data_IF_387320279499
#
_entry.id   IF_387320279499
#
_cell.length_a   1.000
_cell.length_b   1.000
_cell.length_c   1.000
_cell.angle_alpha   90.00
_cell.angle_beta   90.00
_cell.angle_gamma   90.00
#
_symmetry.space_group_name_H-M   'P 1'
#
loop_
_entity.id
_entity.type
_entity.pdbx_description
1 polymer ?
#
# COMPACT_ATOMS: atom_id res chain seq x y z
N UNK A 1 4.77 -6.31 15.05
CA UNK A 1 4.67 -5.03 14.34
C UNK A 1 5.76 -4.58 14.78
N UNK A 2 6.52 -4.05 13.60
CA UNK A 2 7.52 -2.90 13.84
C UNK A 2 7.16 -1.41 14.08
N UNK A 3 5.93 -1.09 13.87
CA UNK A 3 5.46 0.23 14.92
C UNK A 3 4.92 0.02 15.45
N UNK A 4 5.35 1.03 16.94
CA UNK A 4 4.81 0.28 18.51
C UNK A 4 3.61 1.43 18.67
N UNK A 5 3.49 2.46 18.01
CA UNK A 5 2.37 3.64 18.51
C UNK A 5 1.77 4.00 17.01
N UNK A 6 0.27 3.32 17.55
CA UNK A 6 -0.66 3.07 16.61
C UNK A 6 -1.98 2.65 17.09
N UNK A 7 -3.01 2.50 16.49
CA UNK A 7 -4.19 2.25 16.95
C UNK A 7 -4.47 0.91 16.82
N UNK A 8 -5.42 0.20 17.93
CA UNK A 8 -6.06 -1.46 17.87
C UNK A 8 -6.15 -1.61 16.46
N UNK A 9 -7.02 -0.56 16.10
CA UNK A 9 -7.65 -0.97 14.71
C UNK A 9 -6.51 -1.20 13.47
N UNK A 10 -5.31 -0.45 13.28
CA UNK A 10 -4.42 -1.06 12.48
C UNK A 10 -3.47 -2.43 13.12
N UNK A 11 -3.31 -2.12 14.12
CA UNK A 11 -2.85 -3.59 15.10
C UNK A 11 -4.15 -4.84 14.30
N UNK A 12 -4.95 -4.90 14.47
CA UNK A 12 -6.29 -5.93 13.86
C UNK A 12 -5.90 -5.85 12.66
N UNK A 13 -5.99 -5.03 12.07
CA UNK A 13 -5.88 -5.36 10.14
C UNK A 13 -4.66 -5.91 10.08
N UNK A 14 -3.41 -5.36 10.11
CA UNK A 14 -2.26 -6.37 10.30
C UNK A 14 -1.82 -7.58 10.90
N UNK A 15 -2.86 -7.99 12.01
CA UNK A 15 -2.72 -9.38 11.98
C UNK A 15 -3.47 -9.93 11.07
N UNK A 16 -4.95 -9.33 10.80
CA UNK A 16 -5.56 -10.41 9.58
C UNK A 16 -4.81 -9.97 8.33
N UNK A 17 -4.25 -8.90 7.85
CA UNK A 17 -3.74 -9.13 6.40
C UNK A 17 -2.85 -10.45 6.84
N UNK A 18 -1.47 -10.61 7.92
CA UNK A 18 -0.29 -11.66 8.62
C UNK A 18 -0.99 -12.79 8.15
N UNK A 19 -2.44 -13.04 8.68
CA UNK A 19 -2.84 -14.56 8.43
C UNK A 19 -3.16 -15.23 7.15
N UNK A 20 -3.36 -13.93 6.06
CA UNK A 20 -3.65 -14.33 4.51
C UNK A 20 -2.49 -15.30 3.94
N UNK A 21 -3.33 -15.92 3.07
CA UNK A 21 -1.74 -16.38 1.68
C UNK A 21 -1.55 -15.49 1.15
N UNK A 22 -0.20 -16.00 0.56
CA UNK A 22 0.67 -14.67 0.19
C UNK A 22 -0.18 -14.19 -1.41
N UNK A 23 -1.07 -14.76 -1.84
CA UNK A 23 -1.86 -14.27 -3.14
C UNK A 23 -2.60 -13.13 -2.72
N UNK A 24 -3.40 -13.56 -1.71
CA UNK A 24 -4.20 -12.23 -1.09
C UNK A 24 -3.66 -11.46 -0.53
N UNK A 25 -2.23 -11.87 0.01
CA UNK A 25 -1.59 -10.19 0.83
C UNK A 25 -0.49 -9.56 -0.78
N UNK A 26 -0.52 -10.07 -1.75
CA UNK A 26 -0.20 -9.80 -2.89
C UNK A 26 -1.66 -8.66 -3.48
N UNK A 27 -2.40 -9.16 -3.12
CA UNK A 27 -3.92 -8.85 -4.02
C UNK A 27 -3.91 -7.37 -3.10
N UNK A 28 -3.81 -7.34 -1.39
CA UNK A 28 -3.64 -6.40 -1.18
C UNK A 28 -2.66 -5.00 -0.96
N UNK A 29 -1.90 -5.59 -1.04
CA UNK A 29 -0.27 -4.87 -2.00
C UNK A 29 -1.17 -3.81 -3.16
N UNK A 30 -1.73 -4.71 -4.54
CA UNK A 30 -1.63 -4.29 -5.31
C UNK A 30 -3.03 -2.97 -5.49
N UNK A 31 -4.05 -3.50 -4.56
CA UNK A 31 -4.79 -2.56 -4.22
C UNK A 31 -4.34 -0.80 -3.41
N UNK A 32 -4.50 -1.72 -2.38
CA UNK A 32 -3.39 -0.08 -1.58
C UNK A 32 -2.70 0.87 -2.48
N UNK A 33 -1.55 0.33 -3.50
CA UNK A 33 -1.02 0.83 -3.74
C UNK A 33 -1.55 1.49 -5.05
N UNK A 34 -2.71 0.89 -5.57
CA UNK A 34 -3.27 1.41 -6.57
C UNK A 34 -4.35 2.75 -5.67
N UNK A 35 -4.44 2.80 -4.98
CA UNK A 35 -5.13 3.82 -4.19
C UNK A 35 -4.02 5.06 -3.85
N UNK A 36 -3.05 4.78 -3.91
CA UNK A 36 -1.86 5.31 -3.46
C UNK A 36 -1.12 6.17 -4.51
N UNK A 37 -1.20 5.61 -6.08
CA UNK A 37 -0.84 5.93 -7.41
C UNK A 37 -1.70 7.13 -7.85
N UNK A 38 -3.22 6.52 -7.33
CA UNK A 38 -4.10 7.69 -8.08
C UNK A 38 -4.66 8.88 -6.52
N UNK A 39 -3.39 8.96 -6.01
CA UNK A 39 -4.14 10.38 -4.84
C UNK A 39 -4.69 9.59 -4.25
N UNK A 40 -5.15 8.81 -3.83
CA UNK A 40 -6.29 8.64 -3.07
C UNK A 40 -6.57 8.62 -1.31
N UNK A 41 -5.27 8.34 -0.84
CA UNK A 41 -4.59 8.41 0.29
C UNK A 41 -4.84 10.15 0.80
N UNK A 42 -5.64 10.52 1.42
CA UNK A 42 -5.72 11.77 2.11
C UNK A 42 -6.31 11.90 3.34
N UNK A 43 -5.72 12.98 4.10
CA UNK A 43 -6.46 13.49 5.48
C UNK A 43 -8.02 13.48 5.52
N UNK A 44 -8.53 14.14 4.70
CA UNK A 44 -10.14 14.18 4.10
C UNK A 44 -10.55 12.64 4.08
N UNK A 45 -9.95 11.17 3.51
CA UNK A 45 -10.68 10.00 3.25
C UNK A 45 -11.61 9.91 2.04
N UNK A 46 -11.14 11.22 0.66
CA UNK A 46 -12.17 11.52 -0.11
C UNK A 46 -11.34 10.62 -1.51
N UNK A 47 -12.23 10.43 -2.05
CA UNK A 47 -11.88 9.28 -2.88
C UNK A 47 -11.47 9.89 -4.86
N UNK A 48 -11.80 11.13 -4.54
CA UNK A 48 -11.55 11.79 -5.72
C UNK A 48 -10.92 13.24 -4.99
N UNK A 49 -9.79 13.21 -4.91
CA UNK A 49 -9.17 14.48 -4.16
C UNK A 49 -9.12 15.72 -5.26
N UNK A 50 -8.46 15.43 -5.68
CA UNK A 50 -8.29 16.21 -7.24
C UNK A 50 -9.55 16.99 -8.00
N UNK A 51 -10.92 16.66 -7.44
CA UNK A 51 -12.15 17.83 -8.03
C UNK A 51 -12.63 18.12 -6.68
N UNK A 52 -12.00 18.55 -5.22
CA UNK A 52 -12.10 19.36 -3.86
C UNK A 52 -11.55 20.23 -4.24
N UNK A 53 -12.78 21.46 -4.50
CA UNK A 53 -12.24 22.97 -4.83
C UNK A 53 -11.93 23.49 -3.57
N UNK A 54 -11.52 22.79 -2.26
CA UNK A 54 -11.00 22.84 -0.99
C UNK A 54 -9.27 22.81 -1.55
N UNK A 55 -8.09 23.76 -2.14
CA UNK A 55 -6.94 22.86 -2.11
C UNK A 55 -5.98 22.63 -0.80
N UNK A 56 -6.82 22.38 0.38
CA UNK A 56 -5.95 22.01 1.74
C UNK A 56 -6.01 20.71 2.14
N UNK A 57 -6.56 19.47 1.07
CA UNK A 57 -6.40 18.26 1.12
C UNK A 57 -4.84 17.76 1.31
N UNK A 58 -4.14 17.43 2.41
CA UNK A 58 -2.97 16.49 2.50
C UNK A 58 -3.42 14.81 1.69
N UNK A 59 -1.97 14.77 1.08
CA UNK A 59 -2.08 13.50 0.00
C UNK A 59 -0.87 13.30 0.29
N UNK A 60 -0.92 12.05 0.67
CA UNK A 60 0.09 11.22 0.91
C UNK A 60 0.19 10.27 -1.15
N UNK A 61 1.29 10.33 -1.54
CA UNK A 61 2.06 9.26 -2.27
C UNK A 61 3.47 9.44 -1.84
N UNK A 62 4.17 8.85 -3.25
CA UNK A 62 5.45 8.47 -3.25
C UNK A 62 6.60 9.77 -3.05
N UNK A 63 6.12 10.75 -4.01
CA UNK A 63 6.58 11.39 -4.09
C UNK A 63 6.73 12.44 -3.42
N UNK A 64 5.29 12.98 -2.50
CA UNK A 64 5.50 13.39 -0.95
C UNK A 64 6.76 13.17 0.01
N UNK A 65 7.14 11.97 -0.15
CA UNK A 65 8.46 11.26 0.61
C UNK A 65 9.55 11.06 0.23
N UNK A 66 9.92 12.28 -0.65
CA UNK A 66 11.18 12.50 -2.17
C UNK A 66 11.50 11.46 -2.70
N UNK A 67 10.65 9.91 -3.29
CA UNK A 67 10.61 9.34 -4.01
C UNK A 67 10.35 9.83 -5.59
N UNK A 68 10.83 9.30 -6.63
CA UNK A 68 10.85 9.50 -8.13
C UNK A 68 9.02 9.04 -8.41
N UNK A 69 8.32 10.24 -9.30
CA UNK A 69 7.26 10.39 -9.29
C UNK A 69 6.66 8.85 -9.98
N UNK A 70 6.97 8.34 -10.68
CA UNK A 70 6.80 7.46 -11.17
C UNK A 70 7.18 6.04 -10.56
N UNK A 71 7.59 5.73 -9.43
CA UNK A 71 7.88 4.65 -8.38
C UNK A 71 6.94 4.24 -8.19
N UNK A 72 5.73 4.19 -7.95
CA UNK A 72 4.25 3.60 -7.45
C UNK A 72 3.69 2.90 -8.70
N UNK A 73 4.40 3.58 -9.59
CA UNK A 73 3.90 2.91 -10.95
C UNK A 73 4.42 1.74 -11.23
N UNK A 74 5.79 1.74 -11.57
CA UNK A 74 6.82 0.91 -11.64
C UNK A 74 6.64 -0.38 -10.69
N UNK A 75 6.13 0.27 -9.05
CA UNK A 75 6.08 -1.16 -8.50
C UNK A 75 4.49 -1.89 -8.17
N UNK A 76 3.71 -0.99 -8.84
CA UNK A 76 2.30 -1.49 -9.49
C UNK A 76 2.67 -2.66 -11.11
N UNK A 77 3.85 -2.20 -11.37
CA UNK A 77 3.79 -2.79 -12.56
C UNK A 77 4.39 -4.55 -12.48
N UNK A 78 5.47 -3.78 -11.03
CA UNK A 78 6.09 -5.31 -10.45
C UNK A 78 5.03 -6.10 -10.08
N UNK A 79 4.45 -5.55 -8.67
CA UNK A 79 3.01 -6.98 -8.33
C UNK A 79 2.38 -7.31 -9.57
N UNK A 80 2.28 -6.54 -10.88
CA UNK A 80 1.40 -7.49 -12.10
C UNK A 80 2.03 -8.53 -12.59
N UNK A 81 3.36 -8.56 -12.53
CA UNK A 81 4.31 -9.47 -13.15
C UNK A 81 4.57 -10.61 -12.12
N UNK A 82 4.34 -10.20 -10.92
CA UNK A 82 4.68 -11.29 -9.75
C UNK A 82 3.10 -11.97 -9.48
N UNK A 83 1.95 -11.32 -9.70
CA UNK A 83 0.45 -12.14 -9.70
C UNK A 83 0.74 -13.35 -10.65
N UNK A 84 0.70 -12.72 -11.75
CA UNK A 84 0.45 -13.42 -13.16
C UNK A 84 2.01 -14.69 -12.78
N UNK A 85 2.89 -13.96 -12.68
CA UNK A 85 3.77 -14.91 -12.30
C UNK A 85 3.62 -16.27 -11.56
N UNK A 86 3.04 -15.96 -10.27
CA UNK A 86 2.91 -17.09 -9.30
C UNK A 86 1.64 -17.61 -9.63
N UNK A 87 0.46 -17.13 -10.68
CA UNK A 87 -1.03 -17.89 -11.02
C UNK A 87 -0.91 -18.53 -11.98
N UNK A 88 0.23 -18.00 -12.79
CA UNK A 88 0.42 -18.88 -14.23
C UNK A 88 -1.01 -18.66 -14.92
N UNK A 89 -1.25 -16.98 -14.81
CA UNK A 89 -2.63 -16.12 -15.59
C UNK A 89 -2.08 -15.34 -16.51
N UNK A 90 -2.69 -14.11 -17.00
CA UNK A 90 -2.59 -13.13 -17.79
C UNK A 90 -3.64 -12.16 -17.19
N UNK A 91 -4.32 -12.69 -16.26
CA UNK A 91 -6.03 -11.61 -15.51
C UNK A 91 -6.18 -10.72 -15.30
N UNK A 92 -4.76 -9.88 -15.26
CA UNK A 92 -4.46 -8.61 -14.39
C UNK A 92 -3.24 -7.59 -15.20
N UNK A 93 -3.64 -6.77 -15.78
CA UNK A 93 -2.92 -5.69 -16.46
C UNK A 93 -2.72 -4.37 -16.05
N UNK A 94 -1.57 -3.46 -15.96
CA UNK A 94 -1.57 -2.11 -15.29
C UNK A 94 -1.80 -1.15 -16.70
N UNK A 95 -2.72 -0.03 -16.19
CA UNK A 95 -3.23 0.23 -17.50
C UNK A 95 -3.28 1.89 -17.10
N UNK A 96 -2.13 2.74 -17.62
CA UNK A 96 -2.20 4.43 -16.96
C UNK A 96 -2.52 4.48 -15.34
N UNK A 97 -1.80 3.88 -14.59
CA UNK A 97 -1.87 3.63 -13.07
C UNK A 97 -2.30 3.08 -12.82
N UNK A 98 -3.28 2.06 -13.17
CA UNK A 98 -4.64 1.47 -12.66
C UNK A 98 -4.34 -0.06 -12.75
N UNK A 99 -4.51 -0.76 -12.02
CA UNK A 99 -4.61 -2.30 -12.39
C UNK A 99 -6.09 -2.82 -12.58
N UNK A 100 -6.06 -3.03 -13.51
CA UNK A 100 -7.92 -3.88 -14.09
C UNK A 100 -7.35 -5.60 -14.38
N UNK A 101 -8.76 -6.12 -13.66
CA UNK A 101 -8.86 -7.60 -13.57
C UNK A 101 -8.59 -8.24 -12.17
N UNK A 102 -8.48 -7.41 -11.49
CA UNK A 102 -7.92 -8.35 -9.82
C UNK A 102 -9.73 -8.44 -9.31
N UNK A 103 -9.80 -9.56 -9.25
CA UNK A 103 -11.06 -10.42 -8.63
C UNK A 103 -10.87 -10.82 -6.71
N UNK A 104 -11.62 -10.08 -6.05
CA UNK A 104 -11.18 -10.14 -4.56
C UNK A 104 -12.73 -10.87 -3.80
N UNK A 105 -12.05 -12.17 -3.43
CA UNK A 105 -13.35 -12.54 -2.51
C UNK A 105 -13.58 -12.26 -1.50
N UNK A 106 -14.82 -12.43 -0.68
CA UNK A 106 -15.54 -11.81 0.43
C UNK A 106 -14.42 -11.07 1.56
N UNK A 107 -13.57 -12.15 2.01
CA UNK A 107 -12.74 -11.88 2.64
C UNK A 107 -11.52 -10.87 2.34
N UNK A 108 -10.95 -11.32 0.97
CA UNK A 108 -10.49 -10.07 0.90
C UNK A 108 -11.28 -8.66 0.80
N UNK A 109 -12.25 -8.69 0.16
CA UNK A 109 -13.12 -7.12 0.43
C UNK A 109 -13.22 -6.39 1.62
N UNK A 110 -13.31 -7.54 2.51
CA UNK A 110 -13.22 -7.36 3.83
C UNK A 110 -12.46 -6.91 4.34
N UNK A 111 -11.13 -6.92 4.24
CA UNK A 111 -9.49 -6.09 4.60
C UNK A 111 -9.52 -5.14 3.80
N UNK A 112 -10.28 -4.92 2.54
CA UNK A 112 -10.11 -3.49 2.36
C UNK A 112 -11.26 -2.70 2.46
N UNK A 113 -11.87 -3.20 2.69
CA UNK A 113 -13.23 -2.11 3.59
C UNK A 113 -12.65 -1.49 4.99
N UNK A 114 -12.02 -2.46 5.76
CA UNK A 114 -11.43 -2.11 6.96
C UNK A 114 -10.27 -0.92 6.66
N UNK A 115 -9.86 -1.23 5.64
CA UNK A 115 -8.45 -0.01 5.13
C UNK A 115 -8.94 0.75 5.12
N UNK A 116 -10.05 1.14 4.07
CA UNK A 116 -10.43 2.19 3.77
C UNK A 116 -11.61 3.29 4.50
N UNK A 117 -11.79 2.56 5.55
CA UNK A 117 -12.36 3.28 6.46
C UNK A 117 -11.22 3.86 7.91
N UNK A 118 -9.67 3.79 7.67
CA UNK A 118 -8.90 3.95 8.72
C UNK A 118 -9.01 5.00 8.01
N UNK A 119 -8.72 6.30 9.23
CA UNK A 119 -8.03 7.41 9.54
C UNK A 119 -6.80 7.53 8.40
N UNK A 120 -6.14 8.71 8.11
CA UNK A 120 -4.83 9.21 7.25
C UNK A 120 -3.80 8.87 7.74
N UNK A 121 -3.93 8.86 9.42
CA UNK A 121 -2.82 8.51 10.17
C UNK A 121 -2.55 7.13 10.32
N UNK A 122 -3.60 6.71 10.29
CA UNK A 122 -3.49 4.98 10.42
C UNK A 122 -3.14 4.43 8.98
N UNK A 123 -3.48 4.91 7.76
CA UNK A 123 -3.15 4.28 6.54
C UNK A 123 -1.72 4.67 6.72
N UNK A 124 -1.17 5.78 7.20
CA UNK A 124 0.53 6.01 6.98
C UNK A 124 0.92 5.00 7.57
N UNK A 125 0.42 4.46 8.87
CA UNK A 125 0.69 3.22 9.75
C UNK A 125 1.48 1.72 8.96
N UNK A 126 -0.19 1.51 8.57
CA UNK A 126 -0.30 0.66 7.65
C UNK A 126 0.78 0.88 6.49
N UNK A 127 1.05 1.63 5.90
CA UNK A 127 1.97 1.54 4.50
C UNK A 127 3.63 1.48 5.29
N UNK A 128 4.01 2.04 6.41
CA UNK A 128 4.89 1.85 6.61
C UNK A 128 5.19 0.99 7.44
N UNK A 129 4.39 -0.04 8.00
CA UNK A 129 4.12 -1.70 8.69
C UNK A 129 4.88 -2.25 7.24
N UNK A 130 3.90 -2.47 6.02
CA UNK A 130 4.09 -3.27 4.99
C UNK A 130 5.24 -3.26 4.50
N UNK A 131 5.57 -1.53 4.60
CA UNK A 131 7.10 -1.25 3.74
C UNK A 131 8.53 -1.78 4.25
N UNK A 132 8.47 -1.84 6.08
CA UNK A 132 9.42 -2.50 6.93
C UNK A 132 9.12 -4.03 6.75
N UNK A 133 8.13 -4.58 6.63
CA UNK A 133 7.87 -6.25 6.39
C UNK A 133 8.26 -6.58 4.92
N UNK A 134 8.12 -5.64 3.91
CA UNK A 134 8.82 -6.16 2.70
C UNK A 134 10.47 -6.02 2.25
N UNK A 135 10.56 -4.59 3.26
CA UNK A 135 12.35 -4.67 3.62
C UNK A 135 12.91 -6.10 4.14
N UNK A 136 12.61 -6.17 4.83
CA UNK A 136 12.79 -7.33 6.03
C UNK A 136 12.67 -9.07 5.05
N UNK A 137 12.20 -9.23 4.24
CA UNK A 137 11.66 -10.21 3.56
C UNK A 137 10.26 -10.85 4.73
N UNK A 138 9.65 -10.13 5.67
CA UNK A 138 8.71 -10.65 6.78
C UNK A 138 7.57 -10.63 5.94
N UNK A 139 6.52 -9.99 4.88
CA UNK A 139 5.72 -9.79 4.64
C UNK A 139 4.83 -10.84 3.88
N UNK A 140 5.46 -11.50 3.28
CA UNK A 140 5.08 -13.38 2.59
C UNK A 140 5.54 -14.32 3.42
N UNK A 141 4.97 -15.61 3.37
CA UNK A 141 5.30 -16.77 4.12
C UNK A 141 6.13 -17.38 3.12
N UNK A 142 6.13 -17.39 1.99
CA UNK A 142 6.55 -17.84 0.84
C UNK A 142 8.25 -16.72 0.40
N UNK A 143 9.07 -17.38 -0.12
CA UNK A 143 10.56 -16.76 -0.28
C UNK A 143 9.94 -15.25 -1.76
N UNK A 144 9.09 -14.24 -1.55
CA UNK A 144 8.75 -13.16 -2.65
C UNK A 144 9.36 -11.97 -2.11
N UNK A 145 10.41 -11.42 -2.99
CA UNK A 145 11.33 -10.59 -2.95
C UNK A 145 10.78 -8.89 -3.37
N UNK A 146 10.44 -8.10 -2.42
CA UNK A 146 10.01 -6.99 -3.27
C UNK A 146 11.05 -5.95 -3.57
N UNK A 147 11.42 -5.37 -4.81
CA UNK A 147 12.40 -4.28 -5.46
C UNK A 147 11.77 -3.16 -4.37
N UNK A 148 12.94 -2.55 -3.18
CA UNK A 148 12.56 -1.56 -2.53
C UNK A 148 12.86 -0.53 -3.62
N UNK A 149 11.93 0.90 -3.27
CA UNK A 149 12.07 2.00 -3.86
C UNK A 149 13.19 2.74 -4.32
N UNK A 150 13.99 2.61 -3.59
CA UNK A 150 15.79 3.25 -4.40
C UNK A 150 16.69 2.60 -3.37
N UNK A 151 17.76 2.40 -4.08
CA UNK A 151 18.94 1.55 -3.36
C UNK A 151 19.54 2.23 -2.23
N UNK A 152 19.38 3.21 -1.74
CA UNK A 152 19.67 4.03 -0.42
C UNK A 152 19.30 4.02 0.47
N UNK A 153 17.95 3.70 0.65
CA UNK A 153 16.91 3.73 2.04
C UNK A 153 16.11 2.10 2.16
N UNK A 154 16.81 2.35 3.27
CA UNK A 154 15.86 0.64 3.85
C UNK A 154 14.46 0.96 4.29
N UNK A 155 13.68 -0.06 4.12
CA UNK A 155 12.42 0.29 5.17
C UNK A 155 11.95 1.40 6.39
N UNK A 156 12.96 0.88 7.03
CA UNK A 156 13.02 1.87 8.42
C UNK A 156 12.93 3.40 7.67
N UNK A 157 13.96 3.70 6.85
CA UNK A 157 14.25 5.26 6.86
C UNK A 157 13.05 5.75 5.73
N UNK A 158 12.07 5.13 5.08
CA UNK A 158 11.01 5.14 4.29
C UNK A 158 9.87 5.36 5.28
N UNK A 159 9.98 4.28 5.94
CA UNK A 159 8.64 4.43 7.18
C UNK A 159 8.83 5.95 7.79
N UNK A 160 10.13 6.11 8.45
CA UNK A 160 10.43 7.30 9.09
C UNK A 160 9.88 8.98 7.84
N UNK A 161 10.08 8.53 6.55
CA UNK A 161 9.93 10.00 6.09
C UNK A 161 8.09 9.73 5.91
N UNK A 162 7.32 8.92 5.66
CA UNK A 162 5.84 8.61 5.93
C UNK A 162 5.25 9.07 6.71
N UNK A 163 5.84 9.00 8.58
CA UNK A 163 5.32 9.34 9.59
C UNK A 163 5.11 10.78 9.87
N UNK A 164 6.70 11.32 9.15
CA UNK A 164 6.44 12.88 9.20
C UNK A 164 5.23 13.79 8.58
N UNK A 165 4.45 12.62 7.66
CA UNK A 165 3.43 13.05 7.09
C UNK A 165 2.16 12.95 7.95
N UNK A 166 2.13 12.60 9.13
CA UNK A 166 1.42 12.51 9.78
C UNK A 166 0.53 13.63 10.60
N UNK A 167 -0.68 13.76 10.41
CA UNK A 167 -1.56 15.16 11.42
C UNK A 167 -1.10 14.62 12.81
N UNK A 168 -0.67 16.34 13.28
CA UNK A 168 -0.97 16.85 14.82
C UNK A 168 -2.08 15.98 15.71
#
# INVERSE_FOLDING_TARGET
MYITETTDNVRKLMEEIEHQEDISKLKFLIYIFGLLNNNQINDKNEANPDLMEDNNVKIFNLESIGLPFNACTVLLQYFVMLYNGITNTKDIYEDTGNIIGVAYSSEEKTLLAKFEKLGFNEKLDIFSEIIIRCDNETYFKSNIVIPMFDSTSNGYAIAKRIKSLKND
#
